data_IF_370359525407
#
_entry.id   IF_370359525407
#
_cell.length_a   1.000
_cell.length_b   1.000
_cell.length_c   1.000
_cell.angle_alpha   90.00
_cell.angle_beta   90.00
_cell.angle_gamma   90.00
#
_symmetry.space_group_name_H-M   'P 1'
#
loop_
_entity.id
_entity.type
_entity.pdbx_description
1 polymer ?
#
# COMPACT_ATOMS: atom_id res chain seq x y z
N UNK A 1 -6.57 51.15 38.16
CA UNK A 1 -7.38 49.88 37.38
C UNK A 1 -7.25 49.38 39.02
N UNK A 2 -8.10 48.65 39.40
CA UNK A 2 -8.98 48.21 40.91
C UNK A 2 -8.20 46.55 40.80
N UNK A 3 -7.89 46.08 41.88
CA UNK A 3 -7.46 45.55 41.82
C UNK A 3 -8.60 44.08 41.38
N UNK A 4 -9.90 44.18 40.80
CA UNK A 4 -10.51 43.44 40.75
C UNK A 4 -10.39 42.77 39.44
N UNK A 5 -9.99 43.60 38.61
CA UNK A 5 -9.93 43.69 37.02
C UNK A 5 -8.79 42.77 36.74
N UNK A 6 -7.67 42.79 37.86
CA UNK A 6 -6.09 41.40 37.97
C UNK A 6 -6.52 40.13 37.95
N UNK A 7 -7.38 40.11 39.19
CA UNK A 7 -8.44 38.91 39.06
C UNK A 7 -8.92 37.92 38.09
N UNK A 8 -9.70 39.26 37.55
CA UNK A 8 -10.72 38.71 36.56
C UNK A 8 -9.68 38.15 35.00
N UNK A 9 -8.40 39.35 34.75
CA UNK A 9 -7.78 38.77 33.81
C UNK A 9 -7.39 37.58 33.78
N UNK A 10 -6.11 37.01 35.44
CA UNK A 10 -6.35 35.56 35.58
C UNK A 10 -7.33 34.28 35.08
N UNK A 11 -8.42 34.76 36.03
CA UNK A 11 -8.98 33.77 35.99
C UNK A 11 -9.67 33.36 34.50
N UNK A 12 -9.50 34.51 33.45
CA UNK A 12 -9.66 34.19 32.08
C UNK A 12 -8.76 33.45 31.32
N UNK A 13 -7.62 33.82 32.02
CA UNK A 13 -6.44 33.02 30.99
C UNK A 13 -6.04 31.55 31.70
N UNK A 14 -6.56 31.08 32.88
CA UNK A 14 -6.70 30.21 33.40
C UNK A 14 -7.75 28.79 32.44
N UNK A 15 -8.04 29.83 32.18
CA UNK A 15 -9.74 29.11 31.19
C UNK A 15 -9.33 28.86 29.88
N UNK A 16 -8.28 29.33 29.37
CA UNK A 16 -7.94 29.05 28.20
C UNK A 16 -6.86 28.58 28.00
N UNK A 17 -6.30 27.83 29.05
CA UNK A 17 -5.03 26.92 29.31
C UNK A 17 -5.65 25.58 29.22
N UNK A 18 -6.91 25.10 29.57
CA UNK A 18 -7.57 23.63 30.28
C UNK A 18 -8.02 23.50 28.75
N UNK A 19 -7.87 23.42 27.26
CA UNK A 19 -8.18 22.58 26.15
C UNK A 19 -7.37 22.52 25.52
N UNK A 20 -5.87 22.35 26.33
CA UNK A 20 -5.30 21.29 25.10
C UNK A 20 -5.53 19.37 25.75
N UNK A 21 -6.60 19.31 24.39
CA UNK A 21 -6.79 17.81 24.82
C UNK A 21 -5.61 17.38 24.33
N UNK A 22 -5.08 16.44 25.75
CA UNK A 22 -3.63 15.57 25.24
C UNK A 22 -4.05 14.56 24.21
N UNK A 23 -4.03 15.05 23.10
CA UNK A 23 -4.28 13.54 21.94
C UNK A 23 -3.19 12.87 22.08
N UNK A 24 -4.35 11.20 22.63
CA UNK A 24 -3.50 10.38 23.00
C UNK A 24 -2.49 9.59 22.12
N UNK A 25 -1.15 9.52 22.59
CA UNK A 25 -0.19 8.73 21.70
C UNK A 25 -1.07 7.36 21.11
N UNK A 26 -0.38 7.33 19.92
CA UNK A 26 -0.59 6.47 19.41
C UNK A 26 0.15 4.68 20.06
N UNK A 27 -0.28 3.91 20.74
CA UNK A 27 0.25 2.33 20.96
C UNK A 27 1.15 2.06 20.19
N UNK A 28 2.66 1.81 20.60
CA UNK A 28 3.74 1.52 19.67
C UNK A 28 2.63 0.11 18.85
N UNK A 29 3.39 0.17 17.72
CA UNK A 29 2.64 -1.40 16.71
C UNK A 29 3.50 -2.17 16.76
N UNK A 30 2.94 -3.28 17.80
CA UNK A 30 3.63 -4.45 18.27
C UNK A 30 3.21 -5.42 16.72
N UNK A 31 3.78 -6.12 15.90
CA UNK A 31 3.84 -6.80 15.13
C UNK A 31 4.32 -8.58 14.96
N UNK A 32 3.81 -9.58 14.59
CA UNK A 32 4.07 -10.71 14.78
C UNK A 32 4.32 -11.43 13.51
N UNK A 33 5.42 -11.93 13.08
CA UNK A 33 5.21 -12.21 11.46
C UNK A 33 4.10 -13.52 11.73
N UNK A 34 3.52 -13.90 10.26
CA UNK A 34 2.18 -14.38 9.96
C UNK A 34 2.20 -15.91 10.29
N UNK A 35 3.41 -16.17 9.84
CA UNK A 35 3.90 -17.73 10.08
C UNK A 35 4.04 -17.76 11.49
N UNK A 36 4.50 -17.07 12.34
CA UNK A 36 4.95 -17.07 13.94
C UNK A 36 3.29 -16.63 14.66
N UNK A 37 2.65 -16.01 14.27
CA UNK A 37 1.25 -15.68 14.77
C UNK A 37 0.55 -17.26 14.79
N UNK A 38 0.50 -17.81 14.00
CA UNK A 38 -0.31 -18.82 13.31
C UNK A 38 0.41 -20.20 14.44
N UNK A 39 1.39 -20.73 14.92
CA UNK A 39 1.65 -21.50 15.45
C UNK A 39 1.81 -21.06 16.57
N UNK A 40 1.42 -19.94 17.73
CA UNK A 40 1.24 -19.31 18.94
C UNK A 40 0.24 -19.42 19.52
N UNK A 41 -0.25 -19.94 18.97
CA UNK A 41 -2.06 -20.74 19.67
C UNK A 41 -1.46 -22.06 20.32
N UNK A 42 -0.33 -22.60 20.13
CA UNK A 42 0.09 -24.00 20.32
C UNK A 42 1.83 -23.49 21.77
N UNK A 43 2.26 -22.06 21.67
CA UNK A 43 3.50 -22.13 22.10
C UNK A 43 3.27 -20.60 22.71
N UNK A 44 3.74 -20.29 24.42
CA UNK A 44 4.11 -19.05 24.96
C UNK A 44 4.65 -18.06 24.11
N UNK A 45 5.45 -18.22 23.06
CA UNK A 45 6.36 -17.22 22.85
C UNK A 45 6.30 -16.74 21.67
N UNK A 46 5.48 -16.00 21.22
CA UNK A 46 5.53 -15.23 20.09
C UNK A 46 7.13 -13.94 19.90
N UNK A 47 7.57 -13.94 19.44
CA UNK A 47 8.42 -13.25 19.00
C UNK A 47 8.49 -12.05 18.12
N UNK A 48 7.82 -11.32 19.37
CA UNK A 48 7.27 -9.51 19.18
C UNK A 48 8.33 -8.71 18.02
N UNK A 49 8.30 -8.79 16.70
CA UNK A 49 9.23 -7.73 16.31
C UNK A 49 8.91 -6.21 15.75
N UNK A 50 9.99 -5.83 16.95
CA UNK A 50 10.00 -4.07 16.88
C UNK A 50 10.62 -3.66 15.85
N UNK A 51 9.83 -2.46 15.14
CA UNK A 51 10.33 -1.88 14.10
C UNK A 51 10.29 -0.73 14.82
N UNK A 52 11.69 -0.11 14.75
CA UNK A 52 11.88 0.46 15.42
C UNK A 52 13.18 1.74 14.42
N UNK A 53 13.88 0.96 13.85
CA UNK A 53 14.81 1.77 13.23
C UNK A 53 14.89 1.69 11.36
N UNK A 54 14.95 2.97 10.72
CA UNK A 54 14.84 2.51 9.24
C UNK A 54 15.89 2.22 9.18
N UNK A 55 17.51 2.44 9.86
CA UNK A 55 18.71 1.90 9.54
C UNK A 55 18.75 0.30 9.94
N UNK A 56 18.00 -0.61 10.50
CA UNK A 56 17.67 -1.38 10.35
C UNK A 56 17.38 -2.83 9.19
N UNK A 57 16.63 -1.63 8.67
CA UNK A 57 15.85 -1.99 7.31
C UNK A 57 16.43 -2.28 6.07
N UNK A 58 17.55 -1.19 6.38
CA UNK A 58 18.59 -0.79 5.00
C UNK A 58 19.82 -1.59 5.28
N UNK A 59 20.43 -2.15 6.38
CA UNK A 59 21.46 -3.44 6.46
C UNK A 59 21.11 -4.15 5.43
N UNK A 60 21.89 -4.89 4.63
CA UNK A 60 22.16 -6.32 3.97
C UNK A 60 22.19 -6.97 4.40
N UNK A 61 20.54 -7.87 4.57
CA UNK A 61 20.97 -9.30 4.75
C UNK A 61 19.60 -9.52 6.25
N UNK A 62 19.75 -8.13 6.77
CA UNK A 62 18.03 -8.16 7.65
C UNK A 62 16.87 -7.60 6.83
N UNK A 63 16.59 -7.29 5.54
CA UNK A 63 15.61 -7.33 4.92
C UNK A 63 14.84 -8.12 4.40
N UNK A 64 15.35 -9.64 3.89
CA UNK A 64 14.92 -10.64 3.80
C UNK A 64 14.19 -11.35 4.61
N UNK A 65 14.64 -10.90 6.14
CA UNK A 65 14.31 -11.59 7.49
C UNK A 65 12.96 -10.76 8.09
N UNK A 66 12.93 -9.90 7.25
CA UNK A 66 11.92 -8.75 7.84
C UNK A 66 10.71 -8.87 6.52
N UNK A 67 11.07 -9.34 5.34
CA UNK A 67 10.16 -9.40 4.32
C UNK A 67 9.01 -10.39 4.65
N UNK A 68 7.34 -9.81 4.58
CA UNK A 68 6.44 -10.86 4.81
C UNK A 68 5.30 -10.17 5.13
N UNK A 69 4.59 -10.40 5.48
CA UNK A 69 3.25 -10.44 6.36
C UNK A 69 2.95 -10.56 7.92
N UNK A 70 2.13 -9.30 8.51
CA UNK A 70 2.43 -9.50 9.37
C UNK A 70 0.79 -8.77 10.52
N UNK A 71 1.07 -9.48 11.75
CA UNK A 71 -0.30 -8.96 12.07
C UNK A 71 0.02 -8.37 13.66
N UNK A 72 -1.17 -7.52 14.27
CA UNK A 72 -1.09 -7.04 15.57
C UNK A 72 -1.59 -7.84 16.74
N UNK A 73 -2.60 -9.22 15.76
CA UNK A 73 -3.16 -9.88 16.99
C UNK A 73 -3.53 -11.32 16.03
N UNK A 74 -3.58 -12.68 16.58
CA UNK A 74 -4.22 -13.87 16.03
C UNK A 74 -4.54 -13.85 14.77
N UNK A 75 -4.73 -14.23 13.76
CA UNK A 75 -5.33 -14.19 12.79
C UNK A 75 -7.03 -14.20 13.22
N UNK A 76 -7.97 -13.99 13.14
CA UNK A 76 -9.32 -14.58 13.20
C UNK A 76 -9.86 -14.72 11.78
N UNK A 77 -10.65 -15.66 11.25
CA UNK A 77 -11.23 -15.85 10.04
C UNK A 77 -12.62 -15.36 10.31
N UNK A 78 -13.39 -15.22 11.24
CA UNK A 78 -14.44 -14.07 11.46
C UNK A 78 -14.29 -12.74 10.71
N UNK A 79 -13.18 -11.61 10.68
CA UNK A 79 -12.77 -10.55 10.46
C UNK A 79 -12.70 -10.70 8.97
N UNK A 80 -12.97 -9.38 8.50
CA UNK A 80 -11.95 -9.29 7.34
C UNK A 80 -10.86 -8.52 6.96
N UNK A 81 -9.71 -9.09 6.83
CA UNK A 81 -8.64 -8.91 6.60
C UNK A 81 -8.44 -7.89 5.54
N UNK A 82 -7.73 -6.43 6.29
CA UNK A 82 -7.05 -5.38 5.57
C UNK A 82 -5.84 -5.37 5.61
N UNK A 83 -5.14 -5.54 4.47
CA UNK A 83 -3.65 -5.20 3.85
C UNK A 83 -3.25 -3.90 4.28
N UNK A 84 -1.77 -3.22 4.86
CA UNK A 84 -1.28 -2.32 4.62
C UNK A 84 -0.07 -2.24 3.90
N UNK A 85 0.19 -1.55 3.17
CA UNK A 85 1.56 -1.88 2.03
C UNK A 85 2.06 -0.54 1.84
N UNK A 86 3.03 -0.01 2.93
CA UNK A 86 3.74 1.09 2.80
C UNK A 86 4.52 1.49 1.59
N UNK A 87 4.90 3.13 1.50
CA UNK A 87 5.77 3.15 0.17
C UNK A 87 7.00 3.15 0.58
N UNK A 88 7.84 3.79 -0.68
CA UNK A 88 9.41 3.72 -0.66
C UNK A 88 9.87 4.54 0.68
N UNK A 89 10.90 4.17 1.10
CA UNK A 89 11.78 4.31 2.31
C UNK A 89 10.88 4.35 3.56
N UNK A 90 9.85 3.55 3.48
CA UNK A 90 8.98 3.22 4.87
C UNK A 90 9.06 1.88 5.15
N UNK A 91 8.38 2.10 6.28
CA UNK A 91 8.13 0.42 6.88
C UNK A 91 7.00 0.36 7.26
N UNK A 92 6.52 -0.91 8.07
CA UNK A 92 5.30 -0.97 8.57
C UNK A 92 4.47 0.10 9.52
N UNK A 93 5.43 0.01 10.68
CA UNK A 93 5.45 1.32 11.41
C UNK A 93 4.75 3.05 10.82
N UNK A 94 5.02 3.32 9.96
CA UNK A 94 4.10 4.26 8.94
C UNK A 94 2.68 3.83 9.19
N UNK A 95 2.21 2.94 9.47
CA UNK A 95 0.73 2.75 10.38
C UNK A 95 0.13 2.75 10.85
N UNK A 96 0.42 2.76 12.23
CA UNK A 96 0.79 3.00 13.66
C UNK A 96 -0.43 3.73 13.90
N UNK A 97 -0.47 5.34 13.41
CA UNK A 97 -1.27 6.20 13.90
C UNK A 97 -2.70 5.94 13.22
N UNK A 98 -2.79 5.56 11.95
CA UNK A 98 -4.11 4.59 11.19
C UNK A 98 -4.60 3.55 11.65
N UNK A 99 -3.66 2.75 11.83
CA UNK A 99 -4.33 1.25 12.68
C UNK A 99 -5.08 1.76 13.93
N UNK A 100 -3.68 2.71 14.60
CA UNK A 100 -4.80 3.28 16.17
C UNK A 100 -6.11 4.21 16.09
N UNK A 101 -6.26 5.12 15.39
CA UNK A 101 -7.17 5.69 15.32
C UNK A 101 -8.70 4.53 14.30
N UNK A 102 -8.33 3.71 13.21
CA UNK A 102 -9.35 2.80 12.89
C UNK A 102 -9.72 2.14 13.79
N UNK A 103 -8.93 1.78 14.95
CA UNK A 103 -9.67 0.58 15.89
C UNK A 103 -10.13 1.31 16.94
N UNK A 104 -10.00 2.09 17.37
CA UNK A 104 -11.25 2.96 18.24
C UNK A 104 -12.66 2.62 17.86
N UNK A 105 -12.99 2.75 16.41
CA UNK A 105 -13.79 2.48 16.07
C UNK A 105 -14.45 1.24 16.39
N UNK A 106 -15.75 0.83 17.40
CA UNK A 106 -16.04 -0.43 17.60
C UNK A 106 -16.60 -1.49 16.39
N UNK A 107 -17.13 -0.99 15.22
CA UNK A 107 -17.63 -1.43 14.20
C UNK A 107 -15.93 -2.05 13.08
N UNK A 108 -15.50 -1.22 13.09
CA UNK A 108 -13.87 -1.44 12.53
C UNK A 108 -12.79 -2.69 13.30
N UNK A 109 -13.16 -2.40 14.67
CA UNK A 109 -12.47 -3.20 15.59
C UNK A 109 -13.13 -4.89 15.55
N UNK A 110 -14.46 -5.19 15.81
CA UNK A 110 -15.59 -6.12 15.68
C UNK A 110 -15.22 -7.12 14.33
N UNK A 111 -14.70 -6.45 13.12
CA UNK A 111 -15.60 -6.71 11.65
C UNK A 111 -13.83 -7.04 11.14
N UNK A 112 -13.01 -5.97 11.18
CA UNK A 112 -11.74 -6.12 10.17
C UNK A 112 -10.61 -6.68 11.23
N UNK A 113 -9.55 -7.33 10.34
CA UNK A 113 -8.58 -7.26 11.06
C UNK A 113 -7.06 -6.69 10.24
N UNK A 114 -6.05 -6.29 10.67
CA UNK A 114 -5.19 -5.65 10.07
C UNK A 114 -4.21 -6.14 9.85
N UNK A 115 -3.36 -6.10 8.75
CA UNK A 115 -2.64 -7.26 8.08
C UNK A 115 -1.38 -6.25 7.34
N UNK A 116 -0.23 -5.98 7.81
CA UNK A 116 0.83 -5.16 7.29
C UNK A 116 2.16 -6.07 6.57
N UNK A 117 2.23 -5.32 5.33
CA UNK A 117 3.54 -6.23 4.41
C UNK A 117 4.62 -5.27 4.69
N UNK A 118 5.55 -6.06 5.00
CA UNK A 118 6.77 -5.61 5.06
C UNK A 118 7.75 -5.89 3.85
N UNK A 119 8.63 -5.15 3.19
CA UNK A 119 9.25 -5.32 1.81
C UNK A 119 10.55 -4.73 1.88
N UNK A 120 11.73 -4.86 1.50
CA UNK A 120 12.88 -4.05 1.12
C UNK A 120 12.50 -2.92 0.15
N UNK A 121 12.04 -1.74 0.38
CA UNK A 121 11.02 -0.56 -0.57
C UNK A 121 12.34 -0.42 -1.14
N UNK A 122 13.76 -0.85 -1.44
CA UNK A 122 14.96 -0.18 -2.47
C UNK A 122 14.41 -1.17 -3.63
N UNK A 123 13.99 -2.37 -3.27
CA UNK A 123 13.78 -3.01 -4.50
C UNK A 123 13.09 -2.25 -6.01
N UNK A 124 13.42 -2.60 -6.93
CA UNK A 124 12.66 -2.42 -7.93
C UNK A 124 11.05 -2.42 -8.30
N UNK A 125 10.08 -1.66 -8.91
CA UNK A 125 8.76 -2.37 -8.89
C UNK A 125 8.43 -3.78 -9.08
N UNK A 126 8.71 -4.12 -9.98
CA UNK A 126 8.40 -5.58 -10.43
C UNK A 126 8.86 -6.58 -10.15
N UNK A 127 10.16 -6.75 -9.31
CA UNK A 127 10.49 -7.68 -8.32
C UNK A 127 9.75 -7.80 -7.18
N UNK A 128 9.81 -6.60 -6.30
CA UNK A 128 8.67 -6.26 -5.40
C UNK A 128 7.24 -6.71 -5.42
N UNK A 129 6.81 -6.22 -6.67
CA UNK A 129 5.44 -6.74 -6.66
C UNK A 129 5.12 -8.62 -7.12
N UNK A 130 6.37 -9.38 -7.84
CA UNK A 130 6.47 -10.67 -7.57
C UNK A 130 6.81 -11.46 -6.15
N UNK A 131 7.75 -10.68 -5.51
CA UNK A 131 7.96 -10.95 -3.67
C UNK A 131 6.65 -10.91 -3.16
N UNK A 132 5.50 -9.81 -3.07
CA UNK A 132 4.69 -9.22 -2.66
C UNK A 132 3.07 -10.49 -3.00
N UNK A 133 3.22 -10.96 -4.42
CA UNK A 133 2.07 -11.95 -4.84
C UNK A 133 2.76 -13.39 -4.22
N UNK A 134 4.10 -13.60 -3.96
CA UNK A 134 4.34 -15.10 -3.47
C UNK A 134 3.97 -15.32 -2.22
N UNK A 135 4.63 -14.08 -1.45
CA UNK A 135 4.02 -14.01 -0.06
C UNK A 135 2.87 -14.38 0.38
N UNK A 136 1.52 -13.33 -0.13
CA UNK A 136 0.65 -13.40 -0.31
C UNK A 136 0.03 -14.74 -0.43
N UNK A 137 -0.02 -15.28 -1.75
CA UNK A 137 -0.67 -15.90 -2.34
C UNK A 137 -0.64 -17.37 -1.08
N UNK A 138 0.79 -17.65 -0.02
CA UNK A 138 1.31 -18.58 0.21
C UNK A 138 0.56 -18.47 1.81
N UNK A 139 0.26 -16.83 2.35
CA UNK A 139 -0.33 -16.74 3.15
C UNK A 139 -1.73 -17.17 3.23
N UNK A 140 -2.40 -16.82 2.25
CA UNK A 140 -3.62 -17.46 2.34
C UNK A 140 -4.09 -18.87 1.95
N UNK A 141 -3.04 -19.74 1.11
CA UNK A 141 -3.11 -20.67 1.18
C UNK A 141 -3.10 -21.57 2.59
N UNK A 142 -2.38 -21.28 3.05
CA UNK A 142 -1.95 -21.27 4.59
C UNK A 142 -3.63 -21.07 5.46
N UNK A 143 -3.69 -19.46 5.19
CA UNK A 143 -5.46 -19.10 5.74
C UNK A 143 -6.58 -20.38 5.94
N UNK A 144 -6.87 -20.80 4.35
CA UNK A 144 -7.34 -21.61 3.53
C UNK A 144 -7.68 -22.36 4.58
N UNK A 145 -5.97 -23.46 4.36
CA UNK A 145 -6.11 -24.57 4.30
C UNK A 145 -6.48 -25.07 6.60
N UNK A 146 -5.95 -23.81 7.02
CA UNK A 146 -5.89 -23.98 8.54
C UNK A 146 -7.28 -24.07 9.12
N UNK A 147 -7.89 -22.65 8.45
CA UNK A 147 -8.79 -21.84 9.18
C UNK A 147 -10.11 -23.22 8.22
N UNK A 148 -10.05 -23.72 7.72
CA UNK A 148 -11.48 -24.46 6.17
C UNK A 148 -12.09 -23.26 5.74
N UNK A 149 -11.78 -21.79 5.48
CA UNK A 149 -12.39 -21.10 4.94
C UNK A 149 -11.85 -20.04 3.69
N UNK A 150 -12.42 -20.01 2.57
CA UNK A 150 -12.50 -19.47 1.53
C UNK A 150 -12.12 -18.33 1.54
N UNK A 151 -10.72 -17.48 0.57
CA UNK A 151 -10.49 -15.82 0.72
C UNK A 151 -10.98 -15.44 -0.40
N UNK A 152 -11.97 -16.17 -1.28
CA UNK A 152 -12.50 -15.46 -2.31
C UNK A 152 -13.14 -14.28 -1.82
N UNK A 153 -12.24 -12.78 -2.97
CA UNK A 153 -13.01 -11.65 -2.24
C UNK A 153 -13.32 -11.37 -0.96
N UNK A 154 -12.26 -11.71 -0.21
CA UNK A 154 -12.68 -11.36 1.25
C UNK A 154 -11.23 -10.11 1.10
N UNK A 155 -10.04 -10.25 0.70
CA UNK A 155 -9.35 -9.08 1.04
C UNK A 155 -9.51 -7.62 0.41
N UNK A 156 -9.43 -6.41 1.41
CA UNK A 156 -9.29 -5.27 0.94
C UNK A 156 -7.49 -5.12 1.22
N UNK A 157 -7.05 -4.42 0.26
CA UNK A 157 -5.98 -4.13 0.28
C UNK A 157 -5.80 -2.35 0.42
N UNK A 158 -5.10 -1.36 1.36
CA UNK A 158 -4.87 0.12 1.12
C UNK A 158 -2.80 0.37 1.03
N UNK A 159 -2.99 0.67 0.08
CA UNK A 159 -1.23 1.04 -0.59
C UNK A 159 -1.00 2.05 -0.34
N UNK A 160 -0.09 2.80 0.00
CA UNK A 160 0.94 4.24 -0.02
C UNK A 160 1.55 4.44 -0.68
N UNK A 161 1.66 5.44 -1.68
CA UNK A 161 2.67 5.62 -2.51
C UNK A 161 3.18 4.44 -3.32
N UNK A 162 4.55 4.33 -3.63
CA UNK A 162 5.08 3.03 -3.93
C UNK A 162 4.09 1.49 -3.94
N UNK A 163 3.73 1.34 -2.24
CA UNK A 163 3.04 0.58 -2.04
C UNK A 163 1.39 0.50 -2.85
N UNK A 164 1.11 1.60 -3.49
CA UNK A 164 -0.26 1.46 -4.07
C UNK A 164 0.19 0.70 -5.80
N UNK A 165 1.69 1.03 -6.06
CA UNK A 165 1.48 0.22 -7.28
C UNK A 165 1.53 -1.18 -7.19
N UNK A 166 1.83 -1.46 -6.02
CA UNK A 166 2.51 -2.87 -5.76
C UNK A 166 1.22 -3.42 -5.28
N UNK A 167 -0.02 -2.68 -5.32
CA UNK A 167 -1.34 -3.23 -4.64
C UNK A 167 -2.42 -3.28 -6.22
N UNK A 168 -1.87 -2.60 -6.89
CA UNK A 168 -2.90 -2.49 -8.36
C UNK A 168 -2.32 -3.97 -8.58
N UNK A 169 -0.79 -4.18 -8.89
CA UNK A 169 -0.28 -6.06 -9.27
C UNK A 169 -1.08 -6.42 -8.75
N UNK A 170 -1.19 -7.23 -7.98
CA UNK A 170 -2.82 -7.52 -7.59
C UNK A 170 -3.95 -8.08 -7.59
N UNK A 171 -4.61 -6.81 -8.53
CA UNK A 171 -5.55 -6.79 -9.29
C UNK A 171 -5.82 -6.36 -10.58
N UNK A 172 -4.52 -6.47 -11.53
CA UNK A 172 -4.47 -6.33 -12.66
C UNK A 172 -3.94 -7.20 -13.64
N UNK A 173 -3.85 -7.65 -14.93
CA UNK A 173 -4.09 -8.39 -15.75
C UNK A 173 -2.64 -8.08 -16.80
N UNK A 174 -1.42 -8.67 -16.58
CA UNK A 174 -0.36 -8.17 -17.83
C UNK A 174 -0.58 -9.00 -19.21
N UNK A 175 -1.29 -10.00 -19.35
CA UNK A 175 -1.20 -11.17 -20.00
C UNK A 175 0.79 -11.05 -20.41
N UNK A 176 0.94 -11.12 -21.82
CA UNK A 176 2.36 -11.15 -22.39
C UNK A 176 2.70 -9.56 -22.20
N UNK A 177 2.20 -8.59 -22.48
CA UNK A 177 2.49 -7.13 -22.92
C UNK A 177 4.01 -6.91 -21.46
N UNK A 178 3.96 -7.33 -20.48
CA UNK A 178 5.51 -6.88 -19.53
C UNK A 178 6.37 -8.09 -20.06
N UNK A 179 6.49 -8.70 -20.51
CA UNK A 179 7.58 -10.35 -20.89
C UNK A 179 7.41 -9.48 -22.32
N UNK A 180 7.20 -9.11 -23.18
CA UNK A 180 7.42 -9.15 -24.56
C UNK A 180 8.59 -7.66 -24.39
N UNK A 181 7.91 -6.91 -23.49
CA UNK A 181 8.95 -5.86 -23.18
C UNK A 181 10.33 -6.10 -22.80
N UNK A 182 10.82 -6.90 -21.77
CA UNK A 182 11.63 -7.58 -20.94
C UNK A 182 12.06 -8.38 -22.02
N UNK A 183 11.96 -9.63 -23.18
CA UNK A 183 12.25 -10.66 -22.94
C UNK A 183 11.64 -10.69 -24.58
N UNK A 184 12.78 -12.11 -25.21
CA UNK A 184 12.24 -12.09 -26.55
C UNK A 184 11.90 -13.71 -26.69
N UNK A 185 12.32 -14.75 -25.75
CA UNK A 185 12.24 -16.06 -25.75
C UNK A 185 11.19 -16.34 -24.61
N UNK A 186 10.44 -17.41 -24.66
CA UNK A 186 9.42 -17.90 -23.50
C UNK A 186 10.21 -18.83 -22.78
N UNK A 187 9.58 -18.65 -21.33
CA UNK A 187 10.55 -18.78 -19.88
C UNK A 187 11.27 -20.35 -20.04
N UNK A 188 11.12 -21.11 -20.68
CA UNK A 188 11.08 -22.69 -20.84
C UNK A 188 12.61 -22.78 -21.55
N UNK A 189 13.10 -21.52 -22.25
CA UNK A 189 14.35 -21.56 -22.79
C UNK A 189 15.74 -21.24 -22.02
N UNK A 190 15.12 -20.04 -20.83
CA UNK A 190 15.99 -19.73 -20.03
C UNK A 190 17.19 -20.87 -19.17
N UNK A 191 18.39 -20.62 -18.97
CA UNK A 191 19.27 -20.92 -18.25
C UNK A 191 19.03 -20.70 -16.68
N UNK A 192 18.00 -20.82 -16.03
CA UNK A 192 17.27 -20.49 -14.81
C UNK A 192 17.03 -21.47 -13.86
N UNK A 193 17.28 -21.41 -12.20
CA UNK A 193 16.24 -22.61 -11.51
C UNK A 193 14.95 -22.16 -11.67
N UNK A 194 14.28 -23.27 -10.97
CA UNK A 194 12.90 -23.32 -11.11
C UNK A 194 12.31 -22.15 -9.82
N UNK A 195 12.28 -21.86 -8.66
CA UNK A 195 12.38 -20.96 -7.87
C UNK A 195 12.46 -19.48 -9.08
N UNK A 196 13.56 -19.36 -9.93
CA UNK A 196 13.72 -18.06 -10.72
C UNK A 196 12.70 -18.26 -11.87
N UNK A 197 12.42 -19.03 -12.73
CA UNK A 197 11.78 -19.28 -13.80
C UNK A 197 9.63 -18.82 -12.63
N UNK A 198 9.88 -19.34 -11.47
CA UNK A 198 8.61 -18.33 -11.04
C UNK A 198 8.69 -17.68 -10.30
N UNK A 199 9.55 -16.65 -10.12
CA UNK A 199 9.82 -15.16 -9.41
C UNK A 199 9.43 -14.32 -10.68
N UNK A 200 10.16 -14.84 -11.95
CA UNK A 200 9.74 -13.90 -13.49
C UNK A 200 8.14 -13.84 -13.67
N UNK A 201 7.98 -15.48 -13.94
CA UNK A 201 6.17 -15.16 -13.96
C UNK A 201 5.47 -14.67 -13.11
N UNK A 202 5.81 -14.80 -11.77
CA UNK A 202 4.86 -13.39 -11.07
C UNK A 202 5.36 -12.04 -11.07
N UNK A 203 6.51 -12.07 -11.65
CA UNK A 203 6.99 -10.39 -11.94
C UNK A 203 6.17 -9.97 -12.89
N UNK A 204 6.20 -10.90 -14.32
CA UNK A 204 6.10 -10.41 -15.40
C UNK A 204 5.01 -11.02 -16.62
N UNK A 205 4.03 -12.25 -16.32
CA UNK A 205 3.35 -13.05 -16.42
C UNK A 205 2.36 -13.33 -15.39
N UNK A 206 1.63 -12.13 -14.95
CA UNK A 206 0.22 -12.57 -13.67
C UNK A 206 -1.00 -12.15 -13.76
N UNK A 207 -1.99 -12.83 -12.71
CA UNK A 207 -3.68 -12.88 -13.21
C UNK A 207 -4.02 -11.82 -11.87
N UNK A 208 -4.83 -11.23 -12.19
CA UNK A 208 -5.72 -10.55 -10.40
C UNK A 208 -5.60 -11.69 -9.23
N UNK A 209 -5.58 -11.19 -8.56
CA UNK A 209 -5.11 -12.50 -7.43
C UNK A 209 -7.51 -12.41 -6.86
N UNK A 210 -7.71 -13.69 -6.72
CA UNK A 210 -8.75 -13.63 -6.58
C UNK A 210 -9.66 -13.48 -5.37
N UNK A 211 -8.46 -13.67 -4.24
CA UNK A 211 -8.98 -13.10 -2.88
C UNK A 211 -9.26 -11.74 -2.27
N UNK A 212 -8.76 -10.79 -3.88
CA UNK A 212 -8.83 -9.48 -3.37
C UNK A 212 -10.28 -8.83 -3.50
N UNK A 213 -10.68 -8.19 -2.48
CA UNK A 213 -12.21 -8.06 -3.12
C UNK A 213 -11.90 -6.04 -3.26
N UNK A 214 -11.15 -5.53 -2.77
CA UNK A 214 -10.97 -3.96 -2.93
C UNK A 214 -9.61 -3.22 -2.78
N UNK A 215 -9.08 -2.19 -3.44
CA UNK A 215 -8.31 -1.46 -3.14
C UNK A 215 -8.79 -0.01 -2.85
N UNK A 216 -7.88 0.41 -1.70
CA UNK A 216 -8.08 1.97 -1.20
C UNK A 216 -5.91 2.49 -1.62
N UNK A 217 -5.81 3.54 -2.87
CA UNK A 217 -4.70 3.94 -2.97
C UNK A 217 -4.81 5.08 -2.35
N UNK A 218 -3.77 5.45 -1.62
CA UNK A 218 -3.27 6.51 -0.72
C UNK A 218 -1.99 6.96 -1.61
N UNK A 219 -2.50 8.20 -2.41
CA UNK A 219 -1.21 9.11 -2.68
C UNK A 219 -0.53 8.04 -3.62
N UNK A 220 -0.79 7.26 -4.47
CA UNK A 220 -0.25 6.52 -5.05
C UNK A 220 0.30 6.70 -6.73
N UNK A 221 1.26 6.94 -6.65
CA UNK A 221 2.21 7.76 -8.23
C UNK A 221 1.39 6.38 -9.75
N UNK A 222 0.32 6.57 -9.89
CA UNK A 222 0.40 5.04 -10.76
C UNK A 222 0.18 5.69 -12.25
N UNK A 223 0.87 6.66 -12.44
CA UNK A 223 1.57 7.21 -13.94
C UNK A 223 3.08 7.56 -13.47
N UNK A 224 3.20 7.52 -12.26
CA UNK A 224 4.85 7.64 -12.64
C UNK A 224 4.71 8.89 -11.63
N UNK A 225 6.47 9.74 -11.30
CA UNK A 225 6.35 11.09 -10.43
C UNK A 225 7.87 11.80 -11.30
N UNK A 226 7.69 12.99 -11.79
CA UNK A 226 8.73 13.41 -11.84
C UNK A 226 9.48 14.18 -10.61
N UNK A 227 8.87 14.90 -9.33
CA UNK A 227 8.95 14.92 -8.41
C UNK A 227 9.87 14.09 -7.39
N UNK A 228 9.21 12.72 -7.65
CA UNK A 228 9.90 11.85 -6.82
C UNK A 228 11.44 11.77 -6.74
N UNK A 229 12.02 11.55 -7.94
CA UNK A 229 13.30 11.58 -8.13
C UNK A 229 14.35 12.35 -7.60
N UNK A 230 13.51 14.11 -7.82
CA UNK A 230 14.12 14.89 -6.92
C UNK A 230 13.83 14.75 -4.98
N UNK A 231 12.71 14.06 -5.15
CA UNK A 231 12.98 14.15 -3.20
C UNK A 231 13.95 13.29 -2.76
N UNK A 232 14.15 12.14 -3.70
CA UNK A 232 15.19 11.14 -3.39
C UNK A 232 16.26 10.92 -3.71
N UNK A 233 16.64 12.16 -4.51
CA UNK A 233 18.09 12.17 -4.75
C UNK A 233 19.43 12.97 -3.69
N UNK A 234 18.16 13.32 -2.44
CA UNK A 234 18.92 13.82 -1.21
C UNK A 234 19.08 12.15 -0.54
N UNK A 235 18.85 11.45 -1.15
CA UNK A 235 18.56 10.25 -0.11
C UNK A 235 19.68 8.55 -0.85
N UNK A 236 20.06 9.44 -1.59
CA UNK A 236 20.37 8.38 -3.10
C UNK A 236 21.32 7.46 -2.15
N UNK A 237 22.04 7.27 -1.21
CA UNK A 237 23.39 6.68 -0.72
C UNK A 237 22.50 5.09 0.17
N UNK A 238 21.21 5.59 0.76
CA UNK A 238 20.24 4.39 1.14
C UNK A 238 19.65 3.35 0.75
N UNK A 239 19.54 3.69 -0.72
CA UNK A 239 18.69 2.36 -1.74
C UNK A 239 19.66 1.45 -2.30
N UNK A 240 20.66 0.67 -1.43
CA UNK A 240 21.92 -0.26 -2.55
C UNK A 240 21.50 -1.60 -1.88
N UNK A 241 20.37 -1.69 -0.82
CA UNK A 241 20.20 -2.93 -0.20
C UNK A 241 19.09 -3.70 -1.48
N UNK A 242 19.55 -4.46 -2.00
CA UNK A 242 18.53 -5.58 -2.73
C UNK A 242 18.77 -6.98 -2.21
N UNK A 243 17.20 -7.70 -2.13
CA UNK A 243 17.50 -8.93 -2.16
C UNK A 243 18.48 -10.36 -2.24
N UNK A 244 19.25 -10.53 -1.75
CA UNK A 244 20.07 -11.69 -2.64
C UNK A 244 19.25 -12.07 -3.87
N UNK A 245 18.40 -12.98 -3.61
CA UNK A 245 17.74 -13.50 -4.85
C UNK A 245 17.15 -12.81 -6.08
N UNK A 246 17.63 -11.50 -5.81
CA UNK A 246 17.12 -10.64 -7.09
C UNK A 246 18.82 -10.28 -7.93
N UNK A 247 19.53 -10.30 -6.69
CA UNK A 247 20.77 -9.80 -7.20
C UNK A 247 21.19 -11.20 -8.19
N UNK A 248 21.21 -12.40 -7.68
CA UNK A 248 21.39 -13.71 -8.08
C UNK A 248 20.92 -14.03 -9.49
N UNK A 249 19.20 -13.48 -9.66
CA UNK A 249 18.62 -13.66 -11.03
C UNK A 249 18.88 -12.42 -11.78
N UNK A 250 19.85 -11.54 -11.79
CA UNK A 250 19.78 -10.50 -12.34
C UNK A 250 21.23 -10.80 -13.17
N UNK A 251 22.03 -11.24 -11.91
CA UNK A 251 23.34 -12.20 -12.70
C UNK A 251 23.10 -13.14 -13.82
N UNK A 252 22.01 -14.05 -13.59
CA UNK A 252 22.21 -15.01 -14.51
C UNK A 252 21.27 -14.47 -15.47
N UNK A 253 20.86 -13.55 -15.56
CA UNK A 253 19.77 -13.19 -16.59
C UNK A 253 20.59 -12.25 -17.57
N UNK A 254 22.05 -11.81 -17.04
CA UNK A 254 23.05 -11.21 -17.94
C UNK A 254 24.46 -11.97 -18.25
N UNK A 255 24.56 -13.00 -18.01
CA UNK A 255 25.64 -14.18 -17.48
C UNK A 255 25.31 -15.31 -18.30
N UNK A 256 23.95 -15.70 -18.61
CA UNK A 256 23.45 -16.92 -19.15
C UNK A 256 22.16 -16.73 -20.13
N UNK A 257 21.56 -15.90 -19.90
CA UNK A 257 20.37 -15.78 -20.56
C UNK A 257 20.41 -14.32 -21.46
N UNK A 258 21.72 -13.47 -21.70
CA UNK A 258 21.36 -11.74 -22.23
C UNK A 258 21.02 -12.20 -23.82
N UNK A 259 21.29 -13.13 -24.55
CA UNK A 259 20.44 -12.85 -25.52
C UNK A 259 18.97 -13.59 -25.68
N UNK A 260 18.49 -13.53 -24.36
CA UNK A 260 16.87 -13.68 -24.16
C UNK A 260 16.37 -12.67 -23.61
N UNK A 261 17.06 -11.51 -23.75
CA UNK A 261 16.58 -10.08 -23.26
C UNK A 261 16.83 -8.85 -23.89
N UNK A 262 15.60 -8.62 -23.82
CA UNK A 262 15.35 -7.04 -25.00
C UNK A 262 16.46 -6.07 -24.58
N UNK A 263 17.02 -5.89 -25.58
CA UNK A 263 18.03 -4.78 -25.55
C UNK A 263 18.00 -3.66 -24.31
N UNK A 264 16.96 -2.96 -24.41
CA UNK A 264 16.87 -1.70 -23.38
C UNK A 264 16.46 -2.41 -21.89
N UNK A 265 15.88 -3.89 -21.86
CA UNK A 265 15.39 -4.19 -20.53
C UNK A 265 17.11 -5.07 -20.02
N UNK A 266 18.00 -5.56 -21.01
CA UNK A 266 19.13 -6.10 -20.38
C UNK A 266 20.06 -4.41 -20.12
N UNK A 267 19.82 -3.55 -20.44
CA UNK A 267 20.75 -2.24 -20.10
C UNK A 267 19.97 -1.96 -18.79
N UNK A 268 18.50 -2.01 -18.81
CA UNK A 268 18.13 -1.85 -17.07
C UNK A 268 18.54 -2.51 -16.39
N UNK A 269 18.66 -3.71 -16.43
CA UNK A 269 19.40 -4.79 -15.29
C UNK A 269 21.20 -4.76 -15.11
N UNK A 270 21.89 -3.95 -16.22
CA UNK A 270 22.84 -3.86 -16.29
C UNK A 270 23.18 -2.66 -15.10
N UNK A 271 22.38 -1.83 -15.37
CA UNK A 271 22.78 -0.24 -14.41
C UNK A 271 22.07 -0.23 -13.14
N UNK A 272 21.61 -1.32 -13.18
CA UNK A 272 21.12 -2.04 -11.47
C UNK A 272 20.12 -0.62 -10.87
N UNK A 273 19.64 -0.89 -11.92
CA UNK A 273 18.20 0.12 -12.03
C UNK A 273 17.65 -0.16 -10.61
N UNK A 274 16.65 0.43 -9.76
CA UNK A 274 16.27 0.73 -8.45
C UNK A 274 14.71 1.19 -8.49
N UNK A 275 14.06 1.25 -7.23
CA UNK A 275 12.62 1.45 -7.49
C UNK A 275 12.44 2.58 -7.52
N UNK A 276 13.63 4.02 -7.92
CA UNK A 276 13.10 5.39 -8.06
C UNK A 276 13.04 5.82 -9.60
N UNK A 277 14.41 4.92 -10.01
CA UNK A 277 13.75 4.95 -11.85
C UNK A 277 13.01 4.46 -12.35
N UNK A 278 12.68 3.26 -11.94
CA UNK A 278 10.75 2.83 -12.44
C UNK A 278 9.75 3.87 -11.72
N UNK A 279 10.20 4.66 -10.85
CA UNK A 279 8.80 5.64 -10.79
C UNK A 279 8.96 6.57 -11.76
N UNK A 280 9.87 6.78 -12.48
CA UNK A 280 9.65 7.70 -13.60
C UNK A 280 8.85 7.73 -14.36
N UNK A 281 8.01 8.76 -15.00
CA UNK A 281 6.70 8.58 -15.58
C UNK A 281 6.97 8.03 -17.33
N UNK A 282 8.73 8.70 -17.48
CA UNK A 282 8.87 8.17 -19.06
C UNK A 282 9.66 6.59 -19.00
N UNK A 283 10.00 5.84 -17.89
CA UNK A 283 9.78 4.66 -17.90
C UNK A 283 8.94 3.67 -18.47
N UNK A 284 9.44 2.89 -19.75
CA UNK A 284 8.80 1.80 -19.69
C UNK A 284 7.75 0.79 -19.36
N UNK A 285 8.77 0.40 -18.25
CA UNK A 285 8.01 -0.46 -17.33
C UNK A 285 6.49 0.54 -16.49
N UNK A 286 6.74 1.86 -15.96
CA UNK A 286 5.65 2.83 -14.97
C UNK A 286 4.63 3.11 -16.42
N UNK A 287 4.90 3.69 -17.30
CA UNK A 287 4.06 3.59 -18.75
C UNK A 287 3.00 2.46 -18.89
N UNK A 288 3.69 1.54 -19.08
CA UNK A 288 3.14 -0.19 -18.89
C UNK A 288 2.08 -0.92 -18.08
N UNK A 289 2.78 -0.50 -16.81
CA UNK A 289 1.96 -0.58 -15.27
C UNK A 289 0.92 0.09 -15.23
N UNK A 290 0.84 1.74 -15.43
CA UNK A 290 -0.25 2.52 -15.58
C UNK A 290 -1.42 2.04 -16.76
N UNK A 291 -0.99 1.46 -17.82
CA UNK A 291 -1.89 1.21 -18.89
C UNK A 291 -2.82 -0.23 -18.28
N UNK A 292 -2.28 -1.11 -17.45
CA UNK A 292 -2.86 -2.33 -17.00
C UNK A 292 -4.19 -1.95 -16.52
N UNK A 293 -5.35 -2.98 -17.12
CA UNK A 293 -6.41 -2.80 -16.03
C UNK A 293 -6.89 -3.47 -15.54
N UNK A 294 -7.62 -2.77 -14.00
CA UNK A 294 -7.88 -3.51 -12.96
C UNK A 294 -9.08 -4.20 -13.29
N UNK A 295 -9.11 -5.71 -12.66
CA UNK A 295 -10.03 -6.45 -12.92
C UNK A 295 -11.22 -6.03 -12.64
N UNK A 296 -12.56 -6.50 -13.39
CA UNK A 296 -13.58 -5.51 -13.29
C UNK A 296 -14.60 -5.78 -12.05
N UNK A 297 -14.37 -7.35 -11.08
CA UNK A 297 -14.51 -7.61 -10.26
C UNK A 297 -13.82 -7.11 -8.81
N UNK A 298 -13.24 -6.30 -8.74
CA UNK A 298 -12.30 -5.47 -8.19
C UNK A 298 -13.05 -3.63 -7.89
N UNK A 299 -13.55 -3.26 -6.77
CA UNK A 299 -13.92 -2.00 -6.49
C UNK A 299 -12.35 -1.28 -5.83
N UNK A 300 -12.57 -0.20 -6.38
CA UNK A 300 -10.86 0.85 -5.56
C UNK A 300 -11.34 2.20 -5.74
N UNK A 301 -10.73 2.76 -4.46
CA UNK A 301 -10.68 4.09 -4.17
C UNK A 301 -9.53 4.81 -4.50
N UNK A 302 -9.44 5.81 -4.64
CA UNK A 302 -8.01 6.63 -4.63
C UNK A 302 -8.33 8.14 -3.86
N UNK A 303 -7.46 8.73 -3.28
CA UNK A 303 -7.25 9.44 -2.09
C UNK A 303 -6.15 10.10 -2.20
N UNK A 304 -6.04 11.09 -2.87
CA UNK A 304 -4.70 12.25 -3.40
C UNK A 304 -4.53 13.62 -2.24
N UNK A 305 -2.93 13.61 -2.33
CA UNK A 305 -3.34 15.04 -1.60
C UNK A 305 -3.18 16.16 -3.24
N UNK A 306 -3.44 17.37 -2.32
CA UNK A 306 -3.70 18.45 -3.20
C UNK A 306 -2.83 19.75 -2.51
N UNK A 307 -2.51 20.71 -2.97
CA UNK A 307 -1.40 21.81 -1.99
C UNK A 307 -2.86 22.59 -1.64
N UNK A 308 -4.17 22.58 -2.42
CA UNK A 308 -5.04 23.96 -1.72
C UNK A 308 -6.21 23.51 -2.49
N UNK A 309 -7.35 24.19 -1.99
CA UNK A 309 -8.93 23.94 -2.57
C UNK A 309 -9.04 24.58 -3.87
N UNK A 310 -7.90 25.23 -4.69
CA UNK A 310 -7.68 25.63 -5.87
C UNK A 310 -6.91 24.16 -6.72
N UNK A 311 -7.22 23.44 -6.78
CA UNK A 311 -6.66 22.13 -7.35
C UNK A 311 -6.65 22.17 -8.80
N UNK A 312 -7.53 22.68 -9.60
CA UNK A 312 -7.71 22.74 -11.00
C UNK A 312 -6.49 23.21 -11.49
N UNK A 313 -6.08 24.32 -11.06
CA UNK A 313 -4.73 24.65 -11.78
C UNK A 313 -4.02 24.01 -12.31
N UNK A 314 -3.03 24.04 -13.27
CA UNK A 314 -2.29 23.32 -13.64
C UNK A 314 -0.94 23.32 -12.87
N UNK A 315 -0.80 24.45 -12.38
CA UNK A 315 0.05 23.98 -11.03
C UNK A 315 -0.15 23.09 -9.98
N UNK A 316 -1.61 23.06 -9.61
CA UNK A 316 -1.54 22.45 -8.39
C UNK A 316 -1.59 20.99 -9.05
N UNK A 317 -2.42 20.60 -10.10
CA UNK A 317 -2.38 19.46 -10.33
C UNK A 317 -1.01 19.02 -11.04
N UNK A 318 0.36 19.92 -11.34
CA UNK A 318 1.51 19.04 -11.52
C UNK A 318 2.18 19.17 -10.00
N UNK A 319 1.92 19.46 -9.35
CA UNK A 319 2.78 19.75 -7.79
C UNK A 319 1.86 18.30 -6.78
N UNK A 320 0.40 18.70 -6.97
CA UNK A 320 -0.15 16.97 -6.50
C UNK A 320 -0.09 17.61 -4.50
N UNK A 321 0.14 16.53 -4.22
CA UNK A 321 1.18 16.89 -2.70
C UNK A 321 2.51 16.88 -2.28
N UNK A 322 3.58 17.18 -3.85
CA UNK A 322 4.55 17.64 -3.49
C UNK A 322 5.65 16.43 -3.79
N UNK A 323 5.07 15.24 -4.04
CA UNK A 323 5.80 14.06 -4.46
C UNK A 323 5.09 13.55 -5.51
N UNK A 324 3.84 13.42 -5.64
CA UNK A 324 3.14 12.56 -6.37
C UNK A 324 1.96 13.83 -6.94
N UNK A 325 2.12 14.34 -8.35
CA UNK A 325 1.23 15.04 -8.82
C UNK A 325 -0.19 14.19 -9.31
N UNK A 326 -0.94 15.61 -9.11
CA UNK A 326 -2.82 14.82 -9.27
C UNK A 326 -2.92 13.64 -10.29
N UNK A 327 -2.98 14.10 -11.10
CA UNK A 327 -3.03 13.58 -12.50
C UNK A 327 -2.74 12.04 -12.52
N UNK A 328 -1.04 11.77 -11.71
CA UNK A 328 -0.75 10.77 -11.38
C UNK A 328 -1.37 9.60 -10.26
N UNK A 329 -1.97 10.07 -9.36
CA UNK A 329 -2.90 9.65 -8.37
C UNK A 329 -3.79 9.61 -8.76
N UNK A 330 -4.84 9.90 -9.57
CA UNK A 330 -5.93 9.86 -9.96
C UNK A 330 -6.23 8.54 -10.96
N UNK A 331 -7.38 7.28 -10.68
CA UNK A 331 -7.57 6.71 -12.06
C UNK A 331 -9.37 6.58 -12.30
N UNK A 332 -9.11 6.62 -13.29
CA UNK A 332 -10.52 6.20 -13.50
C UNK A 332 -11.17 5.01 -13.41
N UNK A 333 -12.12 5.00 -13.38
CA UNK A 333 -13.63 4.13 -12.64
C UNK A 333 -13.24 4.06 -11.34
N UNK A 334 -12.39 5.04 -10.65
CA UNK A 334 -12.32 4.62 -9.16
C UNK A 334 -13.92 4.65 -8.20
N UNK A 335 -14.02 4.00 -7.55
CA UNK A 335 -15.34 4.27 -6.84
C UNK A 335 -15.98 5.29 -6.01
N UNK A 336 -15.15 5.97 -5.54
CA UNK A 336 -14.27 7.01 -4.41
C UNK A 336 -13.26 7.66 -4.92
N UNK A 337 -13.13 8.95 -5.50
CA UNK A 337 -12.00 10.14 -5.61
C UNK A 337 -12.20 10.40 -4.92
N UNK A 338 -11.14 11.04 -3.84
CA UNK A 338 -11.19 12.28 -2.85
C UNK A 338 -9.61 12.51 -2.78
N UNK A 339 -10.21 14.06 -2.90
CA UNK A 339 -9.10 15.45 -2.94
C UNK A 339 -8.62 15.69 -1.59
N UNK A 340 -7.43 15.51 -0.53
CA UNK A 340 -7.51 16.23 0.58
C UNK A 340 -6.18 17.22 0.45
N UNK A 341 -6.62 18.52 1.67
CA UNK A 341 -4.78 19.31 1.35
C UNK A 341 -4.16 18.91 2.15
N UNK A 342 -3.35 17.84 1.42
CA UNK A 342 -2.41 16.92 2.47
C UNK A 342 -0.77 17.50 1.34
N UNK A 343 0.14 17.06 2.30
CA UNK A 343 1.69 16.30 1.89
C UNK A 343 1.75 14.99 1.49
N UNK A 344 2.55 14.43 0.80
CA UNK A 344 2.48 13.12 0.52
C UNK A 344 2.56 11.93 1.63
N UNK A 345 2.60 12.08 2.91
CA UNK A 345 2.65 11.45 4.26
C UNK A 345 0.74 11.80 4.75
N UNK A 346 -0.45 11.26 3.39
CA UNK A 346 -1.65 11.45 3.77
C UNK A 346 -2.11 10.35 4.40
N UNK A 347 -1.77 9.31 4.74
CA UNK A 347 -1.56 8.07 5.61
C UNK A 347 -1.65 8.15 7.13
N UNK A 348 -1.12 9.59 7.59
CA UNK A 348 -1.15 10.04 8.67
C UNK A 348 -2.83 11.30 8.76
N UNK A 349 -3.21 12.14 8.25
CA UNK A 349 -4.07 12.91 8.39
C UNK A 349 -5.17 12.45 8.79
N UNK A 350 -5.82 13.06 9.41
CA UNK A 350 -7.31 12.75 10.49
C UNK A 350 -8.20 12.52 9.30
N UNK A 351 -8.45 13.13 8.56
CA UNK A 351 -9.31 13.53 7.00
C UNK A 351 -8.96 12.28 6.21
N UNK A 352 -7.79 11.44 6.33
CA UNK A 352 -7.41 10.51 5.23
C UNK A 352 -8.20 9.43 6.04
N UNK A 353 -7.50 9.01 7.15
CA UNK A 353 -7.84 7.88 8.38
C UNK A 353 -9.56 8.06 8.26
N UNK A 354 -10.59 9.41 8.78
CA UNK A 354 -11.59 9.25 8.41
C UNK A 354 -12.46 8.46 6.59
N UNK A 355 -11.92 8.91 6.42
CA UNK A 355 -12.29 8.58 4.94
C UNK A 355 -11.84 7.07 4.42
N UNK A 356 -10.90 6.64 4.90
CA UNK A 356 -10.34 5.33 4.81
C UNK A 356 -11.35 4.59 5.80
N UNK A 357 -11.85 4.97 7.02
CA UNK A 357 -12.91 4.42 7.81
C UNK A 357 -14.25 3.80 7.33
N UNK A 358 -14.55 5.09 6.66
CA UNK A 358 -15.90 4.97 6.13
C UNK A 358 -16.27 4.20 5.07
N UNK A 359 -15.05 4.16 4.49
CA UNK A 359 -15.10 3.16 2.61
C UNK A 359 -14.53 1.57 3.64
N UNK A 360 -13.91 1.46 4.50
CA UNK A 360 -14.12 0.10 5.20
C UNK A 360 -15.66 -0.13 5.59
N UNK A 361 -16.04 0.47 6.03
CA UNK A 361 -17.59 0.00 6.74
C UNK A 361 -18.62 0.02 5.62
N UNK A 362 -18.38 0.46 4.26
CA UNK A 362 -19.31 0.54 3.12
C UNK A 362 -18.39 -1.02 2.94
N UNK A 363 -17.85 -1.63 2.64
CA UNK A 363 -16.91 -2.90 2.36
C UNK A 363 -17.49 -3.76 3.52
N UNK A 364 -17.56 -3.45 4.60
CA UNK A 364 -17.82 -4.30 5.60
C UNK A 364 -19.66 -4.19 5.66
N UNK A 365 -20.49 -3.75 4.82
CA UNK A 365 -21.84 -3.47 4.55
C UNK A 365 -22.14 -2.43 6.01
N UNK A 366 -21.69 -1.86 6.63
CA UNK A 366 -22.24 -1.13 8.01
C UNK A 366 -22.64 0.28 7.39
N UNK A 367 -22.22 0.53 6.54
CA UNK A 367 -22.33 2.28 5.46
C UNK A 367 -23.47 1.55 3.95
N UNK A 368 -23.79 2.54 3.88
CA UNK A 368 -24.73 1.94 2.03
C UNK A 368 -23.49 3.51 1.55
N UNK A 369 -23.60 2.85 0.40
CA UNK A 369 -22.77 4.58 -0.83
C UNK A 369 -23.57 5.99 -0.49
N UNK A 370 -24.80 5.82 -0.45
CA UNK A 370 -25.08 7.06 -0.18
C UNK A 370 -24.65 7.56 1.26
N UNK A 371 -24.76 6.78 2.07
CA UNK A 371 -24.25 7.46 3.60
C UNK A 371 -22.74 7.96 3.51
N UNK A 372 -22.10 7.25 2.81
CA UNK A 372 -20.74 7.18 2.38
C UNK A 372 -20.72 8.66 2.03
N UNK A 373 -21.39 9.24 0.85
CA UNK A 373 -21.36 10.03 -0.09
C UNK A 373 -21.06 11.82 0.88
N UNK A 374 -22.69 11.13 1.75
CA UNK A 374 -23.18 12.23 2.43
C UNK A 374 -21.95 12.35 3.99
N UNK A 375 -21.42 11.79 4.20
CA UNK A 375 -20.51 12.06 5.24
C UNK A 375 -19.35 12.27 4.98
N UNK A 376 -18.71 11.85 3.51
CA UNK A 376 -17.49 12.91 3.37
C UNK A 376 -17.86 14.14 2.75
N UNK A 377 -19.13 14.32 2.30
CA UNK A 377 -19.96 15.95 2.09
C UNK A 377 -19.63 16.55 3.62
N UNK A 378 -19.14 16.31 4.71
CA UNK A 378 -19.64 17.16 5.77
C UNK A 378 -17.61 17.52 6.00
N UNK A 379 -17.00 16.62 5.60
CA UNK A 379 -15.33 16.87 5.58
C UNK A 379 -15.91 18.19 4.64
N UNK A 380 -14.75 19.14 4.87
CA UNK A 380 -14.04 20.18 4.37
C UNK A 380 -12.64 19.93 3.56
N UNK A 381 -13.23 19.28 2.44
CA UNK A 381 -12.17 19.04 1.44
C UNK A 381 -12.06 19.15 0.35
N UNK A 382 -11.39 19.83 -0.81
CA UNK A 382 -11.12 19.79 -1.94
C UNK A 382 -12.32 19.55 -3.49
N UNK A 383 -12.38 18.50 -2.91
CA UNK A 383 -12.74 17.56 -3.95
C UNK A 383 -13.47 15.97 -3.52
N UNK A 384 -14.52 15.38 -3.51
CA UNK A 384 -14.90 13.94 -3.63
C UNK A 384 -15.70 13.86 -4.80
N UNK A 385 -15.15 13.01 -5.93
CA UNK A 385 -16.54 12.18 -6.40
C UNK A 385 -16.41 10.50 -6.72
N UNK A 386 -18.04 10.55 -7.22
CA UNK A 386 -18.33 8.99 -6.34
C UNK A 386 -18.78 8.34 -8.15
N UNK A 387 -18.38 7.08 -8.46
CA UNK A 387 -18.59 6.39 -9.54
C UNK A 387 -19.80 5.11 -9.10
N UNK A 388 -21.25 5.67 -8.65
CA UNK A 388 -22.23 4.52 -8.27
C UNK A 388 -22.99 4.20 -9.76
N UNK A 389 -22.72 4.63 -10.75
CA UNK A 389 -23.07 4.44 -12.18
C UNK A 389 -22.54 3.12 -12.98
N UNK A 390 -22.93 1.80 -12.78
CA UNK A 390 -22.85 0.80 -13.58
C UNK A 390 -22.37 -0.60 -13.05
N UNK A 391 -21.72 -0.52 -11.68
CA UNK A 391 -21.27 -2.10 -10.78
C UNK A 391 -21.94 -1.95 -9.29
N UNK A 392 -22.22 -3.35 -8.97
CA UNK A 392 -22.62 -3.39 -7.83
C UNK A 392 -21.06 -2.84 -7.09
N UNK A 393 -21.27 -2.54 -5.68
CA UNK A 393 -20.57 -2.75 -4.93
C UNK A 393 -19.74 -4.13 -4.54
N UNK A 394 -18.89 -4.46 -4.60
CA UNK A 394 -18.67 -5.95 -4.11
C UNK A 394 -18.15 -5.66 -2.52
N UNK A 395 -19.51 -5.64 -1.82
CA UNK A 395 -19.22 -5.94 -0.59
C UNK A 395 -18.59 -7.74 -0.15
N UNK A 396 -17.80 -7.52 0.86
CA UNK A 396 -17.26 -8.39 1.76
C UNK A 396 -18.48 -8.77 2.22
N UNK A 397 -18.92 -10.22 1.90
CA UNK A 397 -20.27 -11.02 2.51
C UNK A 397 -19.21 -11.82 3.66
N UNK A 398 -19.68 -11.14 4.79
CA UNK A 398 -19.45 -11.90 5.99
C UNK A 398 -19.77 -13.02 5.56
N UNK A 399 -18.99 -14.30 5.85
CA UNK A 399 -19.77 -15.39 5.94
C UNK A 399 -19.67 -15.85 6.87
N UNK A 400 -20.92 -15.48 8.30
CA UNK A 400 -21.48 -15.72 9.31
C UNK A 400 -21.60 -17.27 9.23
N UNK A 401 -20.73 -18.23 9.51
CA UNK A 401 -21.32 -19.62 9.87
C UNK A 401 -22.38 -20.11 9.93
N UNK A 402 -22.79 -20.76 8.82
CA UNK A 402 -23.79 -22.11 9.12
C UNK A 402 -23.27 -22.79 10.27
#
# INVERSE_FOLDING_TARGET
MTPLLRAIGFLLLILFTASCSTREKPAPLVLFKFEDSYRATETKKTNAISFGSLKGFLIKGHAEQRTGIYLTEPFNPQKIPVLFIHGLLSEPKTWERMAFELKKDPEISENFQFLFYSYPSATPIVPSAAILKNHLDRTVATIESEFKISMHRRLIVVGHSMGGILAKSLVSETGDRLWDTAFNSPIEEFDLSPQQKEMLSLAFRYQPRPYVNSVIFLAAPQRGSHIASSFIGRIGGLLSARPKMIEDLAEDLLTKNKERLQPTFASFVANKVNSISTLKPDSPITTLLADLPIDKGVTYHTIAGVPSFDYKTKEAQDKGDGVVPLWSAELEGARCEVGLISGHWIHNKETTIQVVQRILKVHGGQLTEAEIAQQIETLKIPFARYNYDGYPLNRVTQFLSR
#
